data_IF_712367199257
#
_entry.id   IF_712367199257
#
_cell.length_a   1.000
_cell.length_b   1.000
_cell.length_c   1.000
_cell.angle_alpha   90.00
_cell.angle_beta   90.00
_cell.angle_gamma   90.00
#
_symmetry.space_group_name_H-M   'P 1'
#
loop_
_entity.id
_entity.type
_entity.pdbx_description
1 polymer ?
#
# COMPACT_ATOMS: atom_id res chain seq x y z
N UNK A 1 0.39 -21.13 -3.04
CA UNK A 1 -0.74 -21.32 -3.29
C UNK A 1 -1.00 -19.94 -1.99
N UNK A 2 -1.86 -19.25 -1.80
CA UNK A 2 -1.64 -18.01 -0.93
C UNK A 2 -1.49 -18.47 0.47
N UNK A 3 -1.37 -18.38 1.17
CA UNK A 3 -1.03 -18.60 2.88
C UNK A 3 -1.74 -17.46 3.37
N UNK A 4 -3.21 -17.65 3.19
CA UNK A 4 -4.09 -16.64 3.79
C UNK A 4 -5.52 -16.94 4.07
N UNK A 5 -5.40 -17.12 5.40
CA UNK A 5 -6.47 -17.72 5.97
C UNK A 5 -7.60 -16.76 5.76
N UNK A 6 -8.95 -17.18 6.10
CA UNK A 6 -10.61 -16.14 6.11
C UNK A 6 -10.38 -14.97 7.48
N UNK A 7 -9.53 -15.71 8.45
CA UNK A 7 -9.67 -15.57 9.82
C UNK A 7 -8.53 -13.82 9.79
N UNK A 8 -7.68 -14.17 9.17
CA UNK A 8 -6.23 -13.36 8.84
C UNK A 8 -7.18 -12.12 8.06
N UNK A 9 -7.83 -12.36 6.62
CA UNK A 9 -8.68 -11.32 6.26
C UNK A 9 -9.58 -10.73 6.89
N UNK A 10 -10.23 -11.05 8.14
CA UNK A 10 -11.20 -10.55 8.64
C UNK A 10 -10.97 -9.56 9.64
N UNK A 11 -9.73 -10.07 10.10
CA UNK A 11 -8.99 -9.23 11.40
C UNK A 11 -8.09 -8.20 10.66
N UNK A 12 -7.55 -8.09 9.53
CA UNK A 12 -7.17 -6.91 8.95
C UNK A 12 -8.46 -5.93 8.54
N UNK A 13 -9.96 -6.02 8.06
CA UNK A 13 -11.07 -5.68 7.89
C UNK A 13 -11.54 -5.65 6.04
N UNK A 14 -10.76 -6.39 5.44
CA UNK A 14 -10.89 -6.61 3.85
C UNK A 14 -12.90 -6.60 3.37
N UNK A 15 -13.35 -7.25 4.78
CA UNK A 15 -14.68 -7.70 4.71
C UNK A 15 -15.47 -6.38 4.45
N UNK A 16 -15.34 -5.17 5.03
CA UNK A 16 -15.81 -4.13 4.72
C UNK A 16 -15.76 -3.24 3.35
N UNK A 17 -17.31 -2.93 2.99
CA UNK A 17 -16.90 -2.02 1.94
C UNK A 17 -17.22 -0.41 2.23
N UNK A 18 -18.24 -0.03 1.27
CA UNK A 18 -18.64 1.09 1.54
C UNK A 18 -20.01 1.74 2.05
N UNK A 19 -20.43 2.38 2.19
CA UNK A 19 -22.02 2.69 2.50
C UNK A 19 -22.86 2.19 1.40
N UNK A 20 -24.13 1.91 1.59
CA UNK A 20 -25.20 1.31 0.80
C UNK A 20 -25.27 2.53 -0.26
N UNK A 21 -25.24 3.64 -0.13
CA UNK A 21 -25.91 5.13 -1.19
C UNK A 21 -24.70 4.66 -2.23
N UNK A 22 -23.20 4.25 -2.27
CA UNK A 22 -22.05 4.31 -3.17
C UNK A 22 -21.58 3.49 -3.73
N UNK A 23 -22.48 2.30 -3.79
CA UNK A 23 -22.10 1.25 -4.40
C UNK A 23 -22.75 1.08 -5.87
N UNK A 24 -21.84 0.33 -6.62
CA UNK A 24 -22.01 -0.42 -8.18
C UNK A 24 -22.87 -1.44 -8.21
N UNK A 25 -23.95 -1.40 -8.78
CA UNK A 25 -25.06 -3.16 -9.00
C UNK A 25 -24.51 -3.52 -9.72
N UNK A 26 -23.35 -4.07 -10.35
CA UNK A 26 -22.31 -4.78 -11.08
C UNK A 26 -21.70 -5.60 -9.43
N UNK A 27 -21.72 -4.52 -8.78
CA UNK A 27 -20.57 -5.68 -7.29
C UNK A 27 -21.58 -6.38 -6.83
N UNK A 28 -23.20 -6.54 -6.79
CA UNK A 28 -23.83 -7.46 -6.26
C UNK A 28 -23.23 -8.84 -6.23
N UNK A 29 -22.34 -9.74 -7.19
CA UNK A 29 -21.91 -10.74 -7.03
C UNK A 29 -20.95 -11.00 -5.61
N UNK A 30 -20.64 -9.91 -5.49
CA UNK A 30 -19.53 -10.23 -4.42
C UNK A 30 -19.96 -9.44 -2.92
N UNK A 31 -21.04 -9.05 -3.00
CA UNK A 31 -21.53 -8.44 -1.72
C UNK A 31 -22.32 -9.66 -1.25
N UNK A 32 -21.86 -9.95 0.26
CA UNK A 32 -22.70 -11.12 0.85
C UNK A 32 -23.79 -10.81 1.86
N UNK A 33 -23.85 -9.27 1.90
CA UNK A 33 -25.00 -8.91 2.48
C UNK A 33 -24.74 -7.52 3.47
N UNK A 34 -25.61 -6.58 4.13
CA UNK A 34 -25.60 -5.32 4.19
C UNK A 34 -25.31 -5.44 5.95
N UNK A 35 -24.35 -4.47 7.02
CA UNK A 35 -24.76 -4.31 7.82
C UNK A 35 -24.58 -2.61 8.76
N UNK A 36 -25.97 -2.55 9.60
CA UNK A 36 -25.54 -0.56 9.79
C UNK A 36 -25.04 0.03 8.66
N UNK A 37 -26.15 0.00 7.55
CA UNK A 37 -25.43 0.52 6.28
C UNK A 37 -24.69 0.57 5.25
N UNK A 38 -23.49 -0.49 5.75
CA UNK A 38 -22.46 -0.40 5.35
C UNK A 38 -22.35 -2.38 4.36
N UNK A 39 -21.79 -1.98 3.21
CA UNK A 39 -21.76 -3.97 2.25
C UNK A 39 -20.96 -4.33 2.68
N UNK A 40 -20.96 -5.69 3.07
CA UNK A 40 -20.11 -6.97 3.56
C UNK A 40 -19.59 -7.63 2.62
N UNK A 41 -18.32 -7.29 2.16
CA UNK A 41 -17.62 -8.29 0.76
C UNK A 41 -17.72 -9.81 1.24
N UNK A 42 -17.99 -10.62 0.40
CA UNK A 42 -18.04 -12.14 0.46
C UNK A 42 -16.70 -12.64 0.44
N UNK A 43 -16.00 -12.75 1.67
CA UNK A 43 -14.60 -13.36 2.02
C UNK A 43 -14.19 -14.59 1.38
N UNK A 44 -15.20 -15.69 0.77
CA UNK A 44 -15.03 -17.10 0.35
C UNK A 44 -15.02 -16.81 -1.10
N UNK A 45 -15.62 -15.50 -1.87
CA UNK A 45 -15.44 -15.48 -3.42
C UNK A 45 -13.77 -14.69 -2.83
N UNK A 46 -13.59 -13.78 -2.38
CA UNK A 46 -11.97 -12.87 -2.06
C UNK A 46 -10.80 -14.22 -2.25
N UNK A 47 -11.27 -14.74 -0.98
CA UNK A 47 -9.83 -15.89 -1.58
C UNK A 47 -9.78 -16.58 -2.83
N UNK A 48 -10.73 -17.08 -3.13
CA UNK A 48 -11.04 -17.80 -4.77
C UNK A 48 -10.43 -16.86 -5.71
N UNK A 49 -10.50 -15.21 -5.79
CA UNK A 49 -10.29 -14.16 -6.56
C UNK A 49 -8.66 -13.84 -6.12
N UNK A 50 -8.15 -13.81 -4.75
CA UNK A 50 -7.13 -14.11 -4.31
C UNK A 50 -5.78 -15.11 -5.28
N UNK A 51 -5.81 -16.67 -5.17
CA UNK A 51 -5.45 -17.56 -5.46
C UNK A 51 -5.35 -17.24 -7.09
N UNK A 52 -6.56 -16.67 -7.80
CA UNK A 52 -6.42 -16.77 -9.47
C UNK A 52 -5.02 -15.26 -9.51
N UNK A 53 -5.77 -14.25 -8.79
CA UNK A 53 -4.60 -13.13 -9.21
C UNK A 53 -3.13 -13.49 -8.76
N UNK A 54 -2.85 -14.22 -7.54
CA UNK A 54 -2.12 -14.99 -7.45
C UNK A 54 -0.98 -15.46 -8.56
N UNK A 55 -1.87 -16.79 -8.93
CA UNK A 55 -1.51 -17.50 -9.75
C UNK A 55 -1.42 -16.70 -11.26
N UNK A 56 -2.08 -15.57 -11.49
CA UNK A 56 -1.05 -15.20 -12.62
C UNK A 56 -0.14 -13.93 -12.51
N UNK A 57 0.42 -13.29 -11.35
CA UNK A 57 1.14 -12.85 -10.87
C UNK A 57 2.43 -13.68 -11.09
N UNK A 58 2.43 -14.60 -10.02
CA UNK A 58 3.80 -15.28 -9.74
C UNK A 58 4.02 -16.01 -11.48
N UNK A 59 2.68 -16.31 -12.42
CA UNK A 59 3.51 -16.53 -13.50
C UNK A 59 4.05 -15.69 -14.84
N UNK A 60 3.26 -14.53 -14.29
CA UNK A 60 4.10 -13.60 -15.43
C UNK A 60 5.13 -12.88 -14.89
N UNK A 61 5.77 -13.02 -13.62
CA UNK A 61 6.85 -13.00 -13.27
C UNK A 61 8.24 -14.14 -13.40
N UNK A 62 7.39 -15.24 -12.94
CA UNK A 62 8.30 -16.30 -13.88
C UNK A 62 8.71 -16.29 -15.15
N UNK A 63 8.36 -15.80 -15.93
CA UNK A 63 8.41 -14.99 -17.60
C UNK A 63 9.00 -14.55 -17.46
N UNK A 64 9.86 -13.62 -16.72
CA UNK A 64 10.41 -12.71 -16.68
C UNK A 64 9.93 -11.09 -16.60
N UNK A 65 8.81 -10.97 -16.75
CA UNK A 65 7.38 -9.68 -16.72
C UNK A 65 7.44 -8.96 -15.45
N UNK A 66 7.78 -7.48 -15.84
CA UNK A 66 7.35 -6.85 -14.87
C UNK A 66 5.95 -6.12 -14.36
N UNK A 67 5.59 -6.26 -12.77
CA UNK A 67 4.73 -5.63 -12.24
C UNK A 67 4.97 -4.42 -11.78
N UNK A 68 3.85 -3.13 -12.60
CA UNK A 68 4.33 -2.01 -11.97
C UNK A 68 2.74 -1.90 -10.53
N UNK A 69 3.13 -1.64 -9.65
CA UNK A 69 2.23 -1.39 -8.21
C UNK A 69 1.82 0.32 -8.45
N UNK A 70 0.58 0.41 -8.23
CA UNK A 70 -0.26 1.75 -8.58
C UNK A 70 -1.13 1.65 -7.11
N UNK A 71 -0.74 2.60 -6.65
CA UNK A 71 -2.15 3.69 -5.52
C UNK A 71 -1.59 4.54 -4.88
N UNK A 72 -2.13 6.21 -4.66
CA UNK A 72 -1.97 7.16 -5.09
C UNK A 72 -2.88 7.72 -3.75
N UNK A 73 -3.67 6.79 -3.31
CA UNK A 73 -4.45 6.85 -2.03
C UNK A 73 -3.43 6.78 -0.73
N UNK A 74 -3.83 7.75 0.16
CA UNK A 74 -3.47 8.14 1.47
C UNK A 74 -2.61 6.46 2.17
N UNK A 75 -3.47 5.65 2.25
CA UNK A 75 -3.40 4.22 2.63
C UNK A 75 -2.79 3.24 2.15
N UNK A 76 -2.66 3.33 1.08
CA UNK A 76 -1.94 2.69 -0.13
C UNK A 76 -0.49 2.94 -0.14
N UNK A 77 -0.12 4.30 -0.14
CA UNK A 77 0.79 5.20 -0.49
C UNK A 77 2.48 4.45 0.49
N UNK A 78 2.23 4.05 1.46
CA UNK A 78 3.43 3.64 2.33
C UNK A 78 3.79 1.76 1.83
N UNK A 79 2.16 1.25 1.90
CA UNK A 79 2.29 0.00 1.79
C UNK A 79 2.81 -0.79 0.31
N UNK A 80 2.70 0.40 -0.65
CA UNK A 80 2.82 0.13 -2.12
C UNK A 80 4.34 0.23 -2.07
N UNK A 81 5.09 1.36 -1.22
CA UNK A 81 6.06 1.86 -2.03
C UNK A 81 7.16 0.50 -1.00
N UNK A 82 6.58 0.28 0.47
CA UNK A 82 7.87 -0.62 0.81
C UNK A 82 7.49 -2.08 0.57
N UNK A 83 6.85 -2.50 -0.10
CA UNK A 83 6.19 -3.94 -0.91
C UNK A 83 6.94 -4.09 -1.92
N UNK A 84 7.18 -3.24 -2.55
CA UNK A 84 7.54 -3.25 -3.94
C UNK A 84 8.86 -2.89 -4.00
N UNK A 85 9.02 -1.97 -3.42
CA UNK A 85 10.41 -2.30 -2.91
C UNK A 85 11.76 -3.13 -2.51
N UNK A 86 10.83 -3.90 -1.83
CA UNK A 86 11.24 -5.11 -1.16
C UNK A 86 11.23 -6.17 -2.12
N UNK A 87 10.52 -6.59 -3.33
CA UNK A 87 10.57 -7.28 -4.33
C UNK A 87 11.31 -6.77 -5.73
N UNK A 88 11.94 -5.46 -5.62
CA UNK A 88 12.58 -5.04 -6.63
C UNK A 88 11.51 -4.65 -7.68
N UNK A 89 10.11 -4.20 -7.65
CA UNK A 89 9.63 -4.18 -8.75
C UNK A 89 9.04 -2.64 -8.78
N UNK A 90 8.81 -2.00 -10.30
CA UNK A 90 8.22 -0.33 -10.22
C UNK A 90 6.71 0.05 -9.47
N UNK A 91 6.92 1.23 -8.97
CA UNK A 91 5.97 1.42 -7.72
C UNK A 91 5.12 3.22 -8.79
N UNK A 92 4.22 3.19 -7.95
CA UNK A 92 3.84 4.90 -8.36
C UNK A 92 2.72 5.16 -7.16
N UNK A 93 3.17 5.74 -6.04
CA UNK A 93 2.34 5.94 -4.85
C UNK A 93 2.02 7.69 -4.67
N UNK A 94 2.68 8.51 -5.32
CA UNK A 94 2.28 9.76 -5.12
C UNK A 94 1.37 9.97 -5.84
N UNK A 95 1.52 10.37 -7.25
CA UNK A 95 0.27 10.70 -8.32
C UNK A 95 0.68 10.11 -9.57
N UNK A 96 -0.47 9.70 -10.25
CA UNK A 96 -0.36 9.18 -11.99
C UNK A 96 -0.32 10.52 -12.68
N UNK A 97 0.51 10.35 -13.52
CA UNK A 97 0.84 11.23 -14.80
C UNK A 97 0.29 11.04 -15.88
N UNK A 98 -0.82 11.07 -16.35
CA UNK A 98 -1.49 11.18 -17.56
C UNK A 98 -0.56 11.14 -18.77
N UNK A 99 -0.20 10.06 -19.42
CA UNK A 99 0.70 9.37 -20.33
C UNK A 99 1.79 8.92 -19.86
N UNK A 100 2.36 8.13 -18.72
CA UNK A 100 2.93 7.35 -17.84
C UNK A 100 2.73 6.21 -18.84
N UNK A 101 2.13 5.04 -19.21
CA UNK A 101 1.94 3.95 -20.11
C UNK A 101 1.64 4.34 -21.32
N UNK A 102 0.75 5.38 -22.00
CA UNK A 102 0.54 5.41 -23.36
C UNK A 102 1.67 6.26 -24.16
N UNK A 103 2.71 7.05 -23.10
CA UNK A 103 3.58 8.30 -23.87
C UNK A 103 4.67 7.44 -23.15
N UNK A 104 5.17 6.78 -22.63
CA UNK A 104 6.27 6.30 -21.86
C UNK A 104 7.14 6.78 -22.48
N UNK A 105 8.19 7.21 -23.30
CA UNK A 105 9.06 7.48 -24.61
C UNK A 105 9.20 8.89 -24.26
N UNK A 106 8.11 9.57 -23.62
CA UNK A 106 8.22 11.03 -23.25
C UNK A 106 8.93 10.91 -21.57
N UNK A 107 8.08 9.96 -20.45
CA UNK A 107 7.92 10.03 -19.45
C UNK A 107 9.92 9.28 -18.98
N UNK A 108 9.68 8.25 -19.71
CA UNK A 108 11.61 7.73 -20.23
C UNK A 108 12.57 8.61 -19.85
N UNK A 109 12.28 9.80 -20.75
CA UNK A 109 12.98 10.78 -21.37
C UNK A 109 13.22 11.82 -19.98
N UNK A 110 12.50 12.11 -19.06
CA UNK A 110 12.28 12.74 -18.27
C UNK A 110 13.09 11.93 -16.80
N UNK A 111 12.73 10.54 -16.74
CA UNK A 111 13.30 10.12 -15.86
C UNK A 111 14.98 9.44 -16.20
N UNK A 112 15.49 9.73 -17.36
CA UNK A 112 16.62 9.93 -17.67
C UNK A 112 17.14 11.30 -17.32
N UNK A 113 16.56 12.62 -17.24
CA UNK A 113 16.79 13.95 -16.47
C UNK A 113 16.96 13.82 -15.58
N UNK A 114 16.27 12.41 -14.24
CA UNK A 114 16.61 12.45 -13.00
C UNK A 114 17.61 12.10 -12.63
N UNK A 115 18.59 11.09 -13.95
CA UNK A 115 19.35 10.63 -13.25
C UNK A 115 21.01 11.50 -13.76
N UNK A 116 20.13 12.15 -14.42
CA UNK A 116 21.48 12.90 -14.59
C UNK A 116 21.81 13.96 -13.61
N UNK A 117 20.52 14.41 -12.99
CA UNK A 117 20.72 15.50 -11.97
C UNK A 117 21.21 14.90 -10.91
N UNK A 118 20.81 13.37 -10.84
CA UNK A 118 21.50 12.80 -9.39
C UNK A 118 23.04 13.20 -10.27
N UNK A 119 23.46 13.09 -10.46
CA UNK A 119 24.77 13.02 -10.87
C UNK A 119 25.28 14.06 -10.55
N UNK A 120 24.81 15.28 -10.59
CA UNK A 120 25.37 16.77 -10.18
C UNK A 120 25.31 16.70 -8.73
N UNK A 121 27.13 17.38 -8.00
CA UNK A 121 27.26 17.71 -6.97
C UNK A 121 26.82 18.92 -6.76
N UNK A 122 25.93 19.22 -5.93
CA UNK A 122 24.61 20.36 -5.42
C UNK A 122 25.74 20.66 -4.51
N UNK A 123 26.64 19.94 -3.58
CA UNK A 123 27.55 20.98 -2.74
C UNK A 123 28.69 21.48 -3.29
N UNK A 124 29.32 21.04 -4.62
CA UNK A 124 30.51 21.71 -5.03
C UNK A 124 30.01 22.78 -5.87
N UNK A 125 29.88 23.95 -5.71
CA UNK A 125 29.52 24.91 -6.52
C UNK A 125 30.93 25.27 -7.11
N UNK A 126 31.61 25.07 -7.13
CA UNK A 126 33.07 25.62 -7.72
C UNK A 126 32.75 24.36 -9.15
N UNK A 127 33.26 23.01 -9.02
CA UNK A 127 32.69 21.76 -9.84
C UNK A 127 31.69 21.83 -11.24
N UNK A 128 30.63 23.12 -10.65
CA UNK A 128 29.17 22.62 -11.47
C UNK A 128 29.60 23.84 -12.39
N UNK A 129 29.96 25.14 -12.10
CA UNK A 129 30.29 25.94 -13.12
C UNK A 129 28.63 26.93 -12.85
N UNK A 130 27.88 26.27 -11.85
CA UNK A 130 26.48 27.10 -11.52
C UNK A 130 26.56 27.88 -10.61
N UNK A 131 25.50 28.79 -10.41
CA UNK A 131 25.45 29.74 -9.39
C UNK A 131 24.45 29.23 -8.31
N UNK A 132 24.70 29.63 -7.06
CA UNK A 132 24.03 28.80 -6.03
C UNK A 132 22.69 28.90 -5.99
N UNK A 133 22.17 29.78 -6.88
CA UNK A 133 20.48 29.97 -6.91
C UNK A 133 20.12 28.43 -7.90
N UNK A 134 20.97 28.76 -9.12
CA UNK A 134 20.69 27.48 -10.07
C UNK A 134 20.91 26.33 -9.50
N UNK A 135 21.78 26.20 -8.66
CA UNK A 135 21.80 24.73 -7.95
C UNK A 135 20.67 24.38 -7.23
N UNK A 136 20.56 25.28 -6.48
CA UNK A 136 19.00 25.03 -5.31
C UNK A 136 17.70 24.80 -6.31
N UNK A 137 17.85 25.85 -7.89
CA UNK A 137 16.69 25.11 -8.68
C UNK A 137 16.62 23.70 -9.31
N UNK A 138 17.76 23.43 -9.40
CA UNK A 138 18.61 22.30 -9.87
C UNK A 138 17.83 20.98 -8.71
N UNK A 139 18.17 21.37 -7.53
CA UNK A 139 18.17 20.10 -6.37
C UNK A 139 16.46 20.12 -6.14
N UNK A 140 15.35 21.71 -6.27
CA UNK A 140 13.98 21.50 -6.03
C UNK A 140 13.74 20.65 -7.49
N UNK A 141 14.07 20.78 -8.93
CA UNK A 141 13.83 19.82 -9.83
C UNK A 141 13.92 18.35 -9.55
N UNK A 142 14.72 18.20 -8.94
CA UNK A 142 15.53 16.70 -8.48
C UNK A 142 14.49 16.24 -7.69
N UNK A 143 14.44 16.88 -6.54
CA UNK A 143 13.29 16.15 -5.75
C UNK A 143 11.75 16.21 -5.74
N UNK A 144 11.67 16.85 -6.69
CA UNK A 144 10.17 16.91 -7.39
C UNK A 144 10.22 15.66 -8.49
N UNK A 145 11.01 15.62 -9.58
CA UNK A 145 11.24 14.21 -10.26
C UNK A 145 11.26 13.05 -9.47
N UNK A 146 12.06 13.25 -8.13
CA UNK A 146 12.23 11.82 -7.31
C UNK A 146 11.06 11.52 -7.08
N UNK A 147 10.22 12.40 -6.44
CA UNK A 147 8.91 12.45 -5.64
C UNK A 147 7.81 11.69 -6.37
N UNK A 148 7.91 11.89 -7.54
CA UNK A 148 7.09 11.60 -8.81
C UNK A 148 7.09 10.45 -9.60
N UNK A 149 8.61 10.46 -9.88
CA UNK A 149 8.70 9.14 -10.78
C UNK A 149 9.94 7.86 -10.34
N UNK A 150 10.57 8.46 -8.81
CA UNK A 150 11.54 7.69 -8.16
C UNK A 150 10.83 5.94 -8.30
N UNK A 151 9.64 5.36 -8.16
CA UNK A 151 9.32 4.18 -7.99
C UNK A 151 9.40 3.32 -9.62
N UNK A 152 9.53 4.76 -10.62
CA UNK A 152 9.66 3.92 -11.95
C UNK A 152 11.12 4.49 -12.51
N UNK A 153 12.13 4.85 -11.67
CA UNK A 153 13.21 4.75 -11.58
C UNK A 153 14.13 3.95 -12.78
N UNK A 154 14.24 2.89 -12.48
CA UNK A 154 14.63 1.44 -12.88
C UNK A 154 13.69 1.11 -13.98
N UNK A 155 12.23 1.23 -14.43
CA UNK A 155 11.47 0.89 -15.62
C UNK A 155 12.34 1.07 -16.53
N UNK A 156 12.74 0.26 -17.78
CA UNK A 156 13.02 0.43 -18.83
C UNK A 156 12.45 0.18 -19.86
N UNK A 157 11.63 -0.99 -19.50
CA UNK A 157 10.63 -1.00 -20.30
C UNK A 157 9.07 -1.19 -19.74
N UNK A 158 7.48 -1.12 -20.45
CA UNK A 158 6.44 -1.26 -20.13
C UNK A 158 6.44 -2.64 -19.44
N UNK A 159 5.31 -2.16 -18.41
CA UNK A 159 5.08 -3.58 -17.39
C UNK A 159 4.32 -4.31 -18.09
N UNK A 160 4.13 -5.81 -17.71
CA UNK A 160 3.33 -6.56 -18.10
C UNK A 160 2.07 -6.70 -17.51
N UNK A 161 2.02 -6.59 -16.23
CA UNK A 161 0.97 -6.65 -15.65
C UNK A 161 1.08 -5.30 -14.72
N UNK A 162 -0.35 -4.72 -14.05
CA UNK A 162 -0.47 -3.35 -13.11
C UNK A 162 -1.36 -4.05 -11.95
N UNK A 163 -0.97 -4.04 -10.87
CA UNK A 163 -1.31 -4.11 -9.67
C UNK A 163 -1.83 -2.63 -9.10
N UNK A 164 -3.44 -2.29 -8.74
CA UNK A 164 -3.77 -1.33 -8.58
C UNK A 164 -5.00 -1.10 -7.20
N UNK A 165 -4.72 -0.56 -6.64
CA UNK A 165 -5.66 -0.26 -5.27
C UNK A 165 -6.50 1.20 -5.50
N UNK A 166 -7.34 0.94 -5.43
CA UNK A 166 -9.01 1.44 -5.42
C UNK A 166 -8.70 2.12 -7.16
N UNK A 167 -9.36 0.86 -8.10
CA UNK A 167 -9.92 1.93 -9.50
C UNK A 167 -10.21 2.83 -9.21
N UNK A 168 -11.40 3.61 -9.18
CA UNK A 168 -11.96 4.84 -9.15
C UNK A 168 -11.95 5.60 -9.16
N UNK A 169 -10.08 5.69 -7.99
CA UNK A 169 -9.08 6.56 -7.84
C UNK A 169 -8.52 6.90 -8.79
N UNK A 170 -7.72 5.67 -9.45
CA UNK A 170 -6.87 5.15 -9.94
C UNK A 170 -7.48 5.12 -11.62
N UNK A 171 -8.25 5.60 -12.03
CA UNK A 171 -9.01 5.38 -13.55
C UNK A 171 -8.15 5.49 -14.82
N UNK A 172 -7.09 6.46 -14.62
CA UNK A 172 -6.20 7.24 -15.41
C UNK A 172 -5.21 6.15 -15.46
N UNK A 173 -4.79 5.45 -14.72
CA UNK A 173 -3.92 4.03 -15.18
C UNK A 173 -4.59 2.76 -15.65
N UNK A 174 -5.81 2.63 -15.50
CA UNK A 174 -6.61 1.63 -15.99
C UNK A 174 -6.95 1.82 -17.12
N UNK A 175 -7.30 3.39 -17.62
CA UNK A 175 -7.62 3.56 -19.55
C UNK A 175 -6.45 3.06 -20.23
N UNK A 176 -5.41 3.86 -19.42
CA UNK A 176 -3.70 3.47 -20.26
C UNK A 176 -3.51 2.10 -20.15
N UNK A 177 -3.75 1.34 -18.56
CA UNK A 177 -3.56 0.00 -19.92
C UNK A 177 -4.23 -0.88 -20.33
N UNK A 178 -5.54 -0.06 -20.30
CA UNK A 178 -6.59 -1.24 -21.30
C UNK A 178 -6.17 -0.79 -22.47
N UNK A 179 -5.84 0.04 -22.97
CA UNK A 179 -5.52 0.88 -24.24
C UNK A 179 -4.41 0.18 -24.72
N UNK A 180 -3.23 0.01 -24.17
CA UNK A 180 -2.36 -0.47 -24.70
C UNK A 180 -2.64 -2.38 -24.03
N UNK A 181 -3.60 -2.87 -23.65
CA UNK A 181 -4.10 -4.50 -23.45
C UNK A 181 -2.86 -5.03 -22.29
N UNK A 182 -2.52 -4.30 -21.33
CA UNK A 182 -1.87 -4.83 -20.25
C UNK A 182 -2.89 -5.06 -19.47
N UNK A 183 -2.86 -6.56 -18.87
CA UNK A 183 -3.64 -7.08 -17.90
C UNK A 183 -3.81 -6.75 -16.58
N UNK A 184 -4.78 -6.00 -15.66
CA UNK A 184 -5.36 -5.29 -14.57
C UNK A 184 -5.09 -6.19 -13.76
N UNK A 185 -4.31 -6.38 -12.21
CA UNK A 185 -5.03 -7.05 -11.03
C UNK A 185 -5.14 -5.89 -10.19
N UNK A 186 -6.36 -5.90 -9.82
CA UNK A 186 -7.04 -5.12 -8.39
C UNK A 186 -7.72 -4.98 -7.86
N UNK A 187 -7.76 -4.42 -6.16
CA UNK A 187 -8.39 -4.12 -5.21
C UNK A 187 -10.02 -3.75 -5.64
N UNK A 188 -11.18 -4.72 -5.92
CA UNK A 188 -12.54 -4.00 -5.47
C UNK A 188 -13.17 -3.72 -4.49
N UNK A 189 -13.40 -2.62 -4.04
CA UNK A 189 -14.57 -2.18 -3.11
C UNK A 189 -16.22 -2.11 -3.99
N UNK A 190 -17.06 -2.23 -3.15
CA UNK A 190 -18.45 -1.87 -3.96
C UNK A 190 -18.52 -0.76 -3.88
N UNK A 191 -17.86 0.30 -4.71
CA UNK A 191 -17.96 1.40 -5.10
C UNK A 191 -17.35 1.31 -6.37
N UNK A 192 -16.56 -0.06 -6.94
CA UNK A 192 -15.82 -0.30 -8.20
C UNK A 192 -16.35 -1.04 -9.45
N UNK A 193 -16.08 -0.56 -10.59
CA UNK A 193 -16.64 -1.08 -11.69
C UNK A 193 -15.56 -2.72 -12.04
N UNK A 194 -16.23 -4.12 -11.64
CA UNK A 194 -15.51 -4.88 -12.10
C UNK A 194 -15.18 -5.42 -13.11
N UNK A 195 -15.56 -4.57 -14.58
CA UNK A 195 -15.39 -4.76 -15.29
C UNK A 195 -14.83 -4.31 -15.93
N UNK A 196 -13.86 -3.39 -15.36
CA UNK A 196 -12.59 -2.38 -15.83
C UNK A 196 -11.35 -3.51 -15.13
N UNK A 197 -11.31 -4.46 -14.62
CA UNK A 197 -10.41 -5.27 -13.91
C UNK A 197 -10.22 -6.70 -14.77
N UNK A 198 -9.17 -7.31 -14.96
CA UNK A 198 -9.11 -8.35 -15.51
C UNK A 198 -9.04 -9.70 -14.22
N UNK A 199 -8.19 -9.47 -13.72
CA UNK A 199 -8.03 -10.15 -12.11
C UNK A 199 -8.29 -9.52 -10.84
N UNK A 200 -9.94 -9.46 -11.07
CA UNK A 200 -10.50 -8.48 -9.44
C UNK A 200 -10.31 -9.58 -8.27
N UNK A 201 -9.87 -8.39 -7.39
CA UNK A 201 -10.26 -8.94 -6.34
C UNK A 201 -11.02 -8.32 -5.01
N UNK A 202 -11.78 -8.59 -4.59
CA UNK A 202 -12.95 -8.59 -4.23
C UNK A 202 -12.36 -8.00 -2.68
N UNK A 203 -12.38 -6.79 -2.07
CA UNK A 203 -12.00 -6.22 -1.04
C UNK A 203 -11.61 -4.52 -0.60
N UNK A 204 -11.28 -4.21 1.03
CA UNK A 204 -11.55 -2.71 1.82
C UNK A 204 -10.44 -2.54 0.47
N UNK A 205 -10.04 -1.64 0.46
CA UNK A 205 -9.29 -0.14 -0.35
C UNK A 205 -8.99 0.65 0.47
N UNK A 206 -9.85 1.09 1.50
CA UNK A 206 -9.87 2.81 2.30
C UNK A 206 -9.43 1.78 3.99
N UNK A 207 -9.21 0.54 4.17
CA UNK A 207 -8.35 0.01 5.37
C UNK A 207 -6.99 0.18 5.19
N UNK A 208 -5.96 1.01 5.72
CA UNK A 208 -4.31 0.52 5.88
C UNK A 208 -4.09 -0.70 6.10
N UNK A 209 -4.25 -1.60 7.21
CA UNK A 209 -4.60 -2.98 7.43
C UNK A 209 -5.20 -3.97 6.12
N UNK A 210 -6.26 -3.67 5.35
CA UNK A 210 -6.53 -4.22 4.23
C UNK A 210 -5.65 -4.23 3.05
N UNK A 211 -5.36 -2.54 2.73
CA UNK A 211 -4.64 -2.78 1.51
C UNK A 211 -3.01 -3.29 1.83
N UNK A 212 -2.44 -3.01 2.91
CA UNK A 212 -1.16 -3.25 3.47
C UNK A 212 -1.10 -5.26 3.40
N UNK A 213 -2.02 -5.94 3.77
CA UNK A 213 -2.65 -7.18 3.33
C UNK A 213 -2.35 -8.05 2.00
N UNK A 214 -3.12 -7.19 1.31
CA UNK A 214 -3.52 -7.45 -0.15
C UNK A 214 -2.52 -7.87 -1.13
N UNK A 215 -1.49 -5.63 -0.65
CA UNK A 215 -0.46 -5.51 -1.68
C UNK A 215 0.69 -6.40 -0.68
N UNK A 216 1.11 -6.93 -0.07
CA UNK A 216 1.97 -7.94 0.67
C UNK A 216 1.81 -9.01 -0.09
N UNK A 217 0.47 -9.79 -0.04
CA UNK A 217 0.27 -11.19 -0.80
C UNK A 217 0.82 -10.89 -2.10
N UNK A 218 0.45 -9.89 -2.61
CA UNK A 218 0.82 -10.09 -4.53
C UNK A 218 2.09 -9.66 -4.45
N UNK A 219 2.67 -8.96 -3.46
CA UNK A 219 4.21 -8.73 -3.65
C UNK A 219 4.89 -10.40 -3.55
N UNK A 220 4.62 -11.07 -2.30
CA UNK A 220 4.92 -12.43 -2.30
C UNK A 220 5.10 -13.29 -3.58
N UNK A 221 3.72 -13.02 -4.46
CA UNK A 221 3.44 -13.79 -5.50
C UNK A 221 4.68 -13.49 -6.46
N UNK A 222 4.60 -12.12 -6.76
CA UNK A 222 6.09 -11.65 -7.52
C UNK A 222 7.18 -12.05 -7.05
N UNK A 223 7.76 -12.22 -5.60
CA UNK A 223 8.68 -12.18 -5.09
C UNK A 223 8.65 -14.01 -5.57
N UNK A 224 7.86 -15.30 -4.89
CA UNK A 224 7.94 -16.65 -5.46
C UNK A 224 8.07 -16.64 -7.41
N UNK A 225 7.57 -15.57 -8.05
CA UNK A 225 8.00 -15.63 -9.61
C UNK A 225 9.73 -15.65 -9.99
N UNK A 226 9.69 -14.52 -9.37
CA UNK A 226 11.58 -14.18 -9.48
C UNK A 226 12.59 -15.53 -8.96
N UNK A 227 12.02 -15.85 -7.69
CA UNK A 227 12.43 -17.22 -7.37
C UNK A 227 12.37 -18.80 -8.38
N UNK A 228 11.59 -18.35 -9.18
CA UNK A 228 11.33 -19.96 -9.86
C UNK A 228 11.95 -19.28 -10.98
N UNK A 229 11.96 -18.15 -11.38
CA UNK A 229 12.82 -17.92 -12.83
C UNK A 229 14.44 -18.00 -12.26
N UNK A 230 14.75 -17.46 -11.01
CA UNK A 230 16.27 -17.79 -10.98
C UNK A 230 16.88 -19.10 -10.53
N UNK A 231 15.67 -20.11 -10.23
CA UNK A 231 16.00 -21.62 -10.19
C UNK A 231 15.75 -22.21 -11.25
N UNK A 232 14.80 -21.97 -12.35
CA UNK A 232 14.46 -22.25 -13.59
C UNK A 232 15.71 -22.25 -14.26
N UNK A 233 16.69 -20.97 -14.32
CA UNK A 233 17.93 -20.76 -15.11
C UNK A 233 18.78 -21.03 -15.75
N UNK A 234 18.73 -23.12 -15.05
CA UNK A 234 19.61 -23.78 -15.66
C UNK A 234 19.49 -24.26 -17.21
N UNK A 235 17.69 -24.17 -17.73
CA UNK A 235 17.50 -25.10 -18.24
C UNK A 235 17.14 -24.14 -19.81
N UNK A 236 17.30 -22.73 -20.06
CA UNK A 236 17.48 -22.13 -21.38
C UNK A 236 18.40 -20.57 -21.19
N UNK A 237 19.83 -21.40 -22.26
CA UNK A 237 20.90 -21.30 -22.48
C UNK A 237 21.02 -19.41 -22.48
N UNK A 238 22.10 -18.19 -22.22
CA UNK A 238 22.74 -17.80 -22.99
C UNK A 238 21.99 -16.28 -22.67
N UNK A 239 22.38 -15.14 -22.20
CA UNK A 239 22.63 -14.09 -22.10
C UNK A 239 23.04 -13.88 -20.45
N UNK A 240 24.47 -13.27 -20.30
CA UNK A 240 25.34 -12.41 -19.70
C UNK A 240 24.60 -12.05 -18.76
N UNK A 241 25.32 -13.09 -17.71
CA UNK A 241 25.64 -12.96 -16.18
C UNK A 241 26.11 -11.70 -16.19
N UNK A 242 24.91 -10.77 -14.85
CA UNK A 242 25.21 -9.85 -14.58
C UNK A 242 25.46 -9.90 -12.95
N UNK A 243 26.78 -9.97 -12.38
CA UNK A 243 26.89 -10.30 -10.89
C UNK A 243 25.76 -9.82 -9.90
N UNK A 244 25.07 -11.03 -9.64
CA UNK A 244 24.35 -11.03 -8.53
C UNK A 244 23.48 -10.38 -7.49
N UNK A 245 22.62 -10.01 -7.27
CA UNK A 245 22.73 -8.06 -5.92
C UNK A 245 23.10 -8.97 -5.04
N UNK A 246 23.53 -8.47 -4.03
CA UNK A 246 23.75 -9.03 -2.60
C UNK A 246 22.17 -9.39 -1.46
N UNK A 247 21.37 -9.03 -2.07
CA UNK A 247 19.88 -9.06 -1.24
C UNK A 247 19.36 -10.64 -2.14
N UNK A 248 19.64 -10.89 -3.31
CA UNK A 248 19.61 -12.57 -3.49
C UNK A 248 20.75 -13.25 -3.10
N UNK A 249 21.30 -13.40 -2.04
CA UNK A 249 22.56 -14.00 -1.63
C UNK A 249 21.75 -14.37 -0.17
N UNK A 250 21.14 -13.05 0.32
CA UNK A 250 20.57 -13.00 1.82
C UNK A 250 19.66 -14.04 1.78
N UNK A 251 18.52 -13.84 1.11
CA UNK A 251 17.24 -14.79 1.01
C UNK A 251 17.68 -16.70 0.99
N UNK A 252 18.90 -16.76 0.02
CA UNK A 252 19.33 -18.14 -0.28
C UNK A 252 19.54 -18.79 0.89
N UNK A 253 20.48 -17.80 2.13
CA UNK A 253 21.12 -18.28 2.53
C UNK A 253 19.99 -18.57 4.24
N UNK A 254 18.79 -17.54 4.29
CA UNK A 254 18.08 -18.21 5.16
C UNK A 254 16.95 -19.21 5.31
N UNK A 255 16.78 -20.18 3.99
CA UNK A 255 16.43 -21.14 3.78
C UNK A 255 17.28 -22.35 4.26
N UNK A 256 18.53 -22.41 4.03
CA UNK A 256 19.34 -23.21 4.47
C UNK A 256 19.23 -24.12 6.39
N UNK A 257 19.05 -23.06 7.09
CA UNK A 257 18.99 -23.03 8.40
C UNK A 257 17.52 -22.69 9.24
N UNK A 258 17.21 -24.65 9.14
CA UNK A 258 16.24 -24.48 9.92
C UNK A 258 16.25 -25.50 10.23
N UNK A 259 16.44 -26.25 11.65
CA UNK A 259 16.68 -27.13 12.00
C UNK A 259 16.07 -28.76 12.50
N UNK A 260 15.97 -29.49 11.70
CA UNK A 260 15.31 -30.18 12.01
C UNK A 260 15.38 -31.38 13.04
N UNK A 261 14.96 -30.83 14.30
CA UNK A 261 14.60 -32.02 15.53
C UNK A 261 14.14 -33.59 15.21
N UNK A 262 14.50 -34.40 14.93
CA UNK A 262 14.45 -35.89 14.97
C UNK A 262 13.46 -36.46 16.03
N UNK A 263 12.45 -37.24 15.30
CA UNK A 263 11.46 -38.32 16.79
C UNK A 263 11.77 -38.73 16.38
N UNK A 264 12.45 -39.95 17.59
CA UNK A 264 12.26 -41.82 17.53
C UNK A 264 12.42 -41.36 19.63
N UNK A 265 11.57 -42.54 19.41
CA UNK A 265 11.09 -43.11 20.65
C UNK A 265 11.79 -44.18 21.38
N UNK A 266 11.38 -44.08 23.01
CA UNK A 266 11.77 -45.39 23.15
C UNK A 266 11.02 -45.30 24.61
N UNK A 267 9.86 -46.35 24.68
CA UNK A 267 9.00 -46.59 25.68
C UNK A 267 9.97 -47.47 26.43
N UNK A 268 9.73 -47.10 28.30
CA UNK A 268 9.61 -47.99 29.59
C UNK A 268 9.10 -47.13 30.60
N UNK A 269 8.62 -47.45 31.42
CA UNK A 269 8.31 -47.25 33.14
C UNK A 269 7.38 -46.10 33.66
N UNK A 270 5.99 -47.19 34.29
CA UNK A 270 5.17 -46.32 34.60
C UNK A 270 5.19 -46.35 36.39
N UNK A 271 5.39 -45.32 36.94
CA UNK A 271 5.23 -45.65 38.55
C UNK A 271 4.74 -43.88 38.83
N UNK A 272 3.61 -44.03 39.75
CA UNK A 272 2.83 -42.56 40.31
C UNK A 272 3.23 -42.08 41.89
N UNK A 273 2.98 -41.30 42.30
CA UNK A 273 2.69 -40.75 43.61
C UNK A 273 3.69 -39.33 43.57
N UNK A 274 3.40 -38.38 44.34
CA UNK A 274 2.27 -37.43 45.07
C UNK A 274 2.74 -36.49 45.49
N UNK A 275 1.36 -35.48 45.75
CA UNK A 275 1.66 -34.01 46.52
C UNK A 275 2.08 -34.63 47.47
N UNK A 276 2.14 -33.44 48.67
CA UNK A 276 2.17 -33.08 49.40
C UNK A 276 2.30 -31.67 49.90
N UNK A 277 0.74 -31.02 49.99
CA UNK A 277 0.66 -29.26 50.43
C UNK A 277 1.29 -29.16 51.32
N UNK A 278 1.48 -27.32 51.66
CA UNK A 278 1.18 -26.39 53.04
C UNK A 278 1.80 -26.77 54.15
N UNK A 279 1.91 -25.64 54.70
CA UNK A 279 1.48 -24.71 55.11
C UNK A 279 1.99 -23.06 55.08
N UNK A 280 1.10 -22.07 54.96
CA UNK A 280 0.64 -20.45 54.81
C UNK A 280 1.65 -20.49 57.11
N UNK A 281 1.78 -18.99 57.05
CA UNK A 281 1.46 -17.54 57.63
C UNK A 281 2.45 -16.67 57.54
N UNK A 282 2.11 -15.49 58.29
CA UNK A 282 0.66 -14.87 58.17
C UNK A 282 1.78 -13.21 58.32
N UNK A 283 0.50 -12.38 57.51
CA UNK A 283 0.90 -10.72 58.67
C UNK A 283 -0.59 -11.01 59.61
N UNK A 284 -0.43 -9.50 60.17
CA UNK A 284 -0.44 -8.32 59.88
C UNK A 284 -0.03 -7.19 60.74
N UNK A 285 -0.51 -6.23 60.43
CA UNK A 285 -0.35 -4.75 61.29
C UNK A 285 1.05 -3.55 61.21
N UNK A 286 0.68 -2.66 60.07
CA UNK A 286 0.28 -1.43 60.83
C UNK A 286 1.15 -0.55 61.62
N UNK A 287 1.56 0.95 61.75
CA UNK A 287 1.54 1.59 62.35
C UNK A 287 1.45 2.87 62.10
N UNK A 288 0.65 4.10 61.81
CA UNK A 288 0.56 5.54 61.53
C UNK A 288 1.81 6.45 61.71
N UNK A 289 1.79 7.14 60.77
CA UNK A 289 1.42 8.89 61.08
C UNK A 289 1.91 10.12 60.33
N UNK A 290 1.76 11.17 59.66
CA UNK A 290 0.74 11.64 59.84
C UNK A 290 0.85 12.89 59.01
N UNK A 291 -0.65 13.55 58.38
CA UNK A 291 -1.00 14.21 57.71
C UNK A 291 -0.62 15.56 58.44
N UNK A 292 -0.34 17.40 58.25
CA UNK A 292 -1.70 17.75 57.62
C UNK A 292 -1.75 18.63 56.18
N UNK A 293 -2.77 18.28 55.33
CA UNK A 293 -3.35 19.15 54.95
C UNK A 293 -2.72 21.19 54.92
N UNK A 294 -3.20 21.86 53.71
CA UNK A 294 -4.31 22.73 53.80
C UNK A 294 -4.95 22.82 52.23
N UNK A 295 -6.61 22.95 52.31
CA UNK A 295 -7.42 23.06 51.18
C UNK A 295 -7.75 24.39 50.61
N UNK A 296 -8.69 24.22 49.71
CA UNK A 296 -8.89 24.99 48.74
C UNK A 296 -9.61 26.34 48.75
N UNK A 297 -9.07 27.40 47.03
CA UNK A 297 -9.97 28.80 47.04
C UNK A 297 -10.06 28.54 45.76
N UNK A 298 -11.36 28.75 44.83
CA UNK A 298 -11.97 29.35 44.08
C UNK A 298 -11.90 30.80 44.40
N UNK A 299 -12.01 31.86 43.40
CA UNK A 299 -12.87 32.88 42.88
C UNK A 299 -12.54 33.97 42.19
N UNK A 300 -13.21 34.51 41.25
CA UNK A 300 -13.45 35.80 40.63
C UNK A 300 -12.42 36.06 39.70
N UNK A 301 -13.24 36.36 38.43
CA UNK A 301 -12.70 37.69 37.24
C UNK A 301 -13.46 39.00 37.98
N UNK A 302 -12.99 40.02 36.97
CA UNK A 302 -13.86 40.52 36.61
C UNK A 302 -13.30 41.36 35.28
N UNK A 303 -13.64 41.29 33.77
CA UNK A 303 -14.18 42.65 33.69
C UNK A 303 -13.34 44.23 33.57
N UNK A 304 -12.66 44.42 32.29
CA UNK A 304 -13.78 45.45 31.43
C UNK A 304 -13.35 46.54 30.32
N UNK A 305 -13.18 45.88 29.54
CA UNK A 305 -13.79 47.77 28.58
C UNK A 305 -13.05 47.96 27.28
N UNK A 306 -13.83 48.18 26.45
CA UNK A 306 -14.05 48.92 25.08
C UNK A 306 -12.89 48.81 23.89
N UNK A 307 -13.87 49.15 22.90
CA UNK A 307 -15.30 48.98 22.00
C UNK A 307 -14.75 49.61 20.36
N UNK A 308 -15.46 50.06 19.75
CA UNK A 308 -16.86 49.24 18.75
C UNK A 308 -16.73 49.06 17.70
N UNK A 309 -18.13 48.06 17.10
CA UNK A 309 -19.54 48.35 16.31
C UNK A 309 -18.80 48.90 15.16
N UNK A 310 -19.59 48.34 14.08
CA UNK A 310 -20.94 48.74 13.52
C UNK A 310 -21.48 47.71 12.55
N UNK A 311 -22.09 47.16 11.86
CA UNK A 311 -22.70 46.32 10.78
C UNK A 311 -22.65 47.01 9.42
N UNK A 312 -22.33 46.09 8.67
CA UNK A 312 -24.18 46.28 7.40
C UNK A 312 -23.73 44.80 6.65
N UNK A 313 -25.08 44.42 6.56
CA UNK A 313 -24.78 43.38 5.18
C UNK A 313 -25.93 44.46 4.04
N UNK A 314 -26.20 43.92 3.05
CA UNK A 314 -25.96 42.07 2.43
C UNK A 314 -25.91 42.60 0.79
N UNK A 315 -25.87 41.21 0.10
CA UNK A 315 -26.82 41.09 -1.07
C UNK A 315 -25.84 40.15 -2.15
N UNK A 316 -26.73 39.08 -2.32
CA UNK A 316 -26.47 37.94 -3.68
C UNK A 316 -26.00 38.15 -4.63
N UNK A 317 -25.84 37.70 -5.88
CA UNK A 317 -25.32 37.73 -7.22
C UNK A 317 -26.56 36.54 -8.12
N UNK A 318 -27.31 37.06 -9.02
CA UNK A 318 -28.26 36.19 -9.38
C UNK A 318 -27.82 35.33 -10.64
N UNK A 319 -29.06 34.56 -11.23
CA UNK A 319 -28.99 33.74 -12.37
C UNK A 319 -29.32 34.37 -13.23
N UNK A 320 -28.49 33.92 -14.50
CA UNK A 320 -29.27 34.40 -16.04
C UNK A 320 -30.38 33.47 -16.14
N UNK A 321 -31.70 34.42 -16.26
CA UNK A 321 -32.23 33.63 -17.48
C UNK A 321 -32.48 34.06 -19.05
N UNK A 322 -32.93 33.17 -20.20
CA UNK A 322 -33.72 33.65 -20.56
C UNK A 322 -34.52 35.04 -21.26
N UNK A 323 -34.43 35.57 -22.36
CA UNK A 323 -35.27 36.23 -23.23
C UNK A 323 -35.01 36.50 -24.85
N UNK A 324 -35.88 36.20 -25.41
CA UNK A 324 -36.36 36.62 -27.00
C UNK A 324 -36.57 37.67 -27.04
N UNK A 325 -36.53 38.81 -27.48
CA UNK A 325 -37.21 38.60 -29.11
C UNK A 325 -36.62 40.11 -30.38
N UNK A 326 -36.95 40.24 -31.43
CA UNK A 326 -36.98 41.42 -32.19
C UNK A 326 -35.68 41.69 -33.23
N UNK A 327 -35.45 41.20 -33.85
CA UNK A 327 -35.11 42.05 -35.23
C UNK A 327 -35.23 41.50 -36.27
#
# INVERSE_FOLDING_TARGET
MAVVTTRQLLESGVHFGHQTRRWNPKMKRFIFGERNGIYIIDLQQSLTYIDKAYGFVRDTVARGGQILFVGTKKQAQEAIAEQATRVGMPYVNQRWLGGMLTNYATISKRTAKMKELEAIDFTNVAASGLTKKELLQQERKKEKLEKTLGGIRDMHKLPQALWVVDTKKEHLAIDEARKLRIPIVGILDTNCDPDEVDYAIPGNDDAIRSVALLTRIIADAAAEGLLARSSGGVATGAAEAEPMAEWERELLGATEEAPRVHTETAAEGVAALADPEVPVDAAPESVHAQDPAEGPASVESPESADSPESADSPESPASPASASDDE
#
